data_IF_228130783868
#
_entry.id   IF_228130783868
#
_cell.length_a   1.000
_cell.length_b   1.000
_cell.length_c   1.000
_cell.angle_alpha   90.00
_cell.angle_beta   90.00
_cell.angle_gamma   90.00
#
_symmetry.space_group_name_H-M   'P 1'
#
loop_
_entity.id
_entity.type
_entity.pdbx_description
1 polymer ?
#
# COMPACT_ATOMS: atom_id res chain seq x y z
N UNK A 1 15.57 22.39 -6.99
CA UNK A 1 15.26 21.99 -5.33
C UNK A 1 15.10 20.82 -4.61
N UNK A 2 16.18 19.89 -4.66
CA UNK A 2 16.92 18.74 -4.33
C UNK A 2 16.08 18.30 -2.71
N UNK A 3 16.26 19.64 -1.98
CA UNK A 3 15.65 19.06 -0.38
C UNK A 3 13.99 19.47 -0.32
N UNK A 4 13.54 19.94 -1.33
CA UNK A 4 11.96 20.03 -1.35
C UNK A 4 11.62 18.11 -1.66
N UNK A 5 12.26 17.70 -2.64
CA UNK A 5 11.83 16.62 -2.89
C UNK A 5 12.58 15.37 -1.97
N UNK A 6 13.38 15.17 -0.81
CA UNK A 6 13.54 14.63 -0.25
C UNK A 6 13.23 14.77 1.21
N UNK A 7 12.79 15.95 1.32
CA UNK A 7 11.29 15.82 2.12
C UNK A 7 9.76 15.57 1.84
N UNK A 8 9.78 15.63 0.84
CA UNK A 8 7.92 15.04 0.01
C UNK A 8 8.70 13.41 0.34
N UNK A 9 9.56 12.84 0.01
CA UNK A 9 9.85 11.67 0.12
C UNK A 9 9.65 11.04 1.61
N UNK A 10 10.78 11.68 2.49
CA UNK A 10 10.60 11.76 3.73
C UNK A 10 8.93 11.44 4.43
N UNK A 11 8.70 12.11 4.06
CA UNK A 11 6.88 12.32 4.50
C UNK A 11 6.10 11.30 4.01
N UNK A 12 6.12 11.29 2.48
CA UNK A 12 5.53 9.85 2.25
C UNK A 12 5.76 8.43 2.81
N UNK A 13 7.54 8.30 3.22
CA UNK A 13 7.77 6.93 3.70
C UNK A 13 6.54 7.13 5.33
N UNK A 14 6.55 7.96 5.95
CA UNK A 14 6.06 7.96 7.24
C UNK A 14 4.73 7.84 7.32
N UNK A 15 3.63 8.08 5.95
CA UNK A 15 2.67 8.16 5.98
C UNK A 15 2.25 6.63 5.53
N UNK A 16 3.44 5.93 4.95
CA UNK A 16 3.07 4.64 4.22
C UNK A 16 3.27 3.41 5.43
N UNK A 17 4.49 3.73 5.75
CA UNK A 17 5.04 3.39 7.49
C UNK A 17 3.67 3.30 8.43
N UNK A 18 3.03 4.68 8.93
CA UNK A 18 2.16 4.43 9.47
C UNK A 18 0.61 3.89 8.78
N UNK A 19 0.36 4.33 7.95
CA UNK A 19 -1.16 3.02 7.35
C UNK A 19 -0.57 1.54 7.37
N UNK A 20 0.40 1.27 7.13
CA UNK A 20 1.09 -0.13 6.61
C UNK A 20 0.78 -0.88 8.27
N UNK A 21 1.22 -0.14 9.20
CA UNK A 21 1.16 -0.46 11.01
C UNK A 21 -0.60 -0.57 11.43
N UNK A 22 -0.68 0.62 10.85
CA UNK A 22 -1.93 0.51 11.39
C UNK A 22 -3.39 -0.67 10.54
N UNK A 23 -2.82 -0.96 9.37
CA UNK A 23 -3.88 -2.15 8.68
C UNK A 23 -3.42 -2.94 8.88
N UNK A 24 -2.06 -3.57 9.24
CA UNK A 24 -1.27 -4.61 9.27
C UNK A 24 -1.86 -5.05 11.13
N UNK A 25 -1.70 -3.97 11.92
CA UNK A 25 -2.28 -3.87 12.99
C UNK A 25 -4.03 -4.70 12.98
N UNK A 26 -4.45 -4.30 12.51
CA UNK A 26 -6.04 -4.42 12.47
C UNK A 26 -6.38 -5.68 11.56
N UNK A 27 -5.62 -5.83 10.83
CA UNK A 27 -5.93 -7.06 10.24
C UNK A 27 -5.57 -8.59 10.54
N UNK A 28 -3.93 -8.40 11.35
CA UNK A 28 -4.23 -9.33 12.23
C UNK A 28 -4.78 -9.68 13.25
N UNK A 29 -5.57 -8.93 13.68
CA UNK A 29 -6.00 -9.39 15.29
C UNK A 29 -6.90 -9.65 14.26
N UNK A 30 -7.90 -9.00 13.31
CA UNK A 30 -9.31 -9.96 12.72
C UNK A 30 -9.04 -11.56 12.69
N UNK A 31 -7.39 -11.40 12.01
CA UNK A 31 -7.06 -12.79 11.31
C UNK A 31 -7.15 -13.96 12.63
N UNK A 32 -6.68 -13.78 13.74
CA UNK A 32 -6.40 -14.12 14.88
C UNK A 32 -7.51 -14.26 15.88
N UNK A 33 -8.79 -13.63 15.45
CA UNK A 33 -9.82 -13.63 16.15
C UNK A 33 -10.87 -14.51 15.32
N UNK A 34 -12.02 -15.57 16.23
CA UNK A 34 -12.43 -15.85 15.42
C UNK A 34 -13.10 -15.36 14.99
N UNK A 35 -13.60 -15.18 13.48
CA UNK A 35 -14.46 -14.30 12.82
C UNK A 35 -15.99 -14.58 13.16
N UNK A 36 -16.95 -13.93 13.15
CA UNK A 36 -18.00 -14.72 13.19
C UNK A 36 -18.61 -15.00 11.36
N UNK A 37 -19.06 -16.54 11.17
CA UNK A 37 -19.45 -16.50 9.67
C UNK A 37 -20.55 -15.64 9.00
N UNK A 38 -19.86 -15.39 8.17
CA UNK A 38 -20.43 -14.57 7.06
C UNK A 38 -21.99 -14.98 6.76
N UNK A 39 -21.97 -16.36 6.47
CA UNK A 39 -23.49 -16.80 6.36
C UNK A 39 -24.35 -16.28 7.08
N UNK A 40 -24.43 -16.27 8.89
CA UNK A 40 -25.12 -16.06 9.99
C UNK A 40 -25.23 -14.27 9.84
N UNK A 41 -24.41 -13.49 8.82
CA UNK A 41 -24.95 -11.71 8.49
C UNK A 41 -25.23 -11.44 7.53
N UNK A 42 -24.87 -12.01 6.38
CA UNK A 42 -25.32 -12.09 4.77
C UNK A 42 -26.10 -13.41 4.33
N UNK A 43 -27.41 -14.13 4.41
CA UNK A 43 -27.77 -15.16 3.76
C UNK A 43 -27.92 -15.35 2.35
N UNK A 44 -27.45 -14.41 1.26
CA UNK A 44 -26.85 -14.11 0.19
C UNK A 44 -25.48 -14.54 0.00
N UNK A 45 -24.73 -14.14 1.11
CA UNK A 45 -23.17 -14.43 0.69
C UNK A 45 -22.50 -15.52 -0.28
N UNK A 46 -22.05 -14.72 -0.90
CA UNK A 46 -21.28 -15.71 -2.13
C UNK A 46 -20.10 -16.21 -1.85
N UNK A 47 -19.55 -15.82 -0.29
CA UNK A 47 -18.11 -15.85 -0.30
C UNK A 47 -18.00 -16.63 1.02
N UNK A 48 -17.87 -18.37 1.01
CA UNK A 48 -17.48 -19.06 2.64
C UNK A 48 -16.05 -18.57 3.34
N UNK A 49 -16.42 -18.71 4.44
CA UNK A 49 -15.73 -18.25 5.51
C UNK A 49 -14.19 -18.17 5.05
N UNK A 50 -13.74 -19.37 4.97
CA UNK A 50 -12.34 -19.83 3.98
C UNK A 50 -11.76 -18.94 3.13
N UNK A 51 -12.42 -18.36 2.34
CA UNK A 51 -12.17 -17.45 1.27
C UNK A 51 -12.15 -16.43 1.92
N UNK A 52 -12.33 -15.60 2.82
CA UNK A 52 -12.79 -14.47 3.52
C UNK A 52 -11.03 -14.65 4.43
N UNK A 53 -10.49 -15.43 5.06
CA UNK A 53 -9.38 -15.72 6.23
C UNK A 53 -8.65 -15.84 5.30
N UNK A 54 -8.31 -16.08 3.81
CA UNK A 54 -7.27 -16.23 3.04
C UNK A 54 -6.95 -14.59 2.36
N UNK A 55 -8.17 -13.49 2.02
CA UNK A 55 -8.17 -12.83 1.67
C UNK A 55 -7.70 -11.55 2.91
N UNK A 56 -7.81 -11.86 3.86
CA UNK A 56 -7.86 -10.74 4.70
C UNK A 56 -5.74 -11.36 5.27
N UNK A 57 -5.73 -12.59 5.33
CA UNK A 57 -4.43 -12.79 5.13
C UNK A 57 -3.56 -12.43 4.22
N UNK A 58 -3.77 -12.25 2.83
CA UNK A 58 -3.05 -11.75 1.75
C UNK A 58 -3.28 -10.04 2.05
N UNK A 59 -4.42 -9.60 2.29
CA UNK A 59 -4.12 -8.29 2.58
C UNK A 59 -3.38 -7.94 3.66
N UNK A 60 -3.23 -8.52 5.04
CA UNK A 60 -2.26 -8.49 5.87
C UNK A 60 -0.59 -8.59 5.35
N UNK A 61 -0.47 -9.55 4.41
CA UNK A 61 1.13 -10.10 4.05
C UNK A 61 1.24 -8.38 2.92
N UNK A 62 0.17 -7.68 2.36
CA UNK A 62 0.91 -6.53 1.57
C UNK A 62 1.05 -5.38 2.77
N UNK A 63 0.20 -5.30 3.73
CA UNK A 63 0.80 -4.12 4.61
C UNK A 63 2.08 -4.41 4.87
N UNK A 64 2.37 -5.61 5.60
CA UNK A 64 3.56 -6.09 5.78
C UNK A 64 4.68 -5.54 5.12
N UNK A 65 4.67 -6.49 3.74
CA UNK A 65 5.13 -6.23 2.87
C UNK A 65 6.06 -4.63 2.74
N UNK A 66 5.31 -3.63 2.56
CA UNK A 66 5.06 -2.50 2.27
C UNK A 66 5.62 -1.71 3.20
N UNK A 67 5.20 -1.91 4.75
CA UNK A 67 5.92 -1.62 5.94
C UNK A 67 7.65 -1.99 5.45
N UNK A 68 7.79 -3.70 5.18
CA UNK A 68 9.23 -3.36 5.00
C UNK A 68 10.10 -2.88 4.07
N UNK A 69 9.02 -2.47 2.47
CA UNK A 69 10.05 -1.85 1.43
C UNK A 69 9.86 -0.36 2.40
N UNK A 70 8.94 0.08 2.89
CA UNK A 70 9.07 1.57 3.54
C UNK A 70 10.28 1.51 4.82
N UNK A 71 10.91 0.66 5.31
CA UNK A 71 11.69 0.71 6.49
C UNK A 71 12.73 0.82 5.32
N UNK A 72 13.55 -0.12 4.77
CA UNK A 72 14.42 -0.58 4.11
C UNK A 72 14.42 0.81 3.39
N UNK A 73 13.44 1.60 2.34
CA UNK A 73 13.65 2.93 2.15
C UNK A 73 14.04 3.69 2.71
N UNK A 74 13.61 3.85 3.99
CA UNK A 74 14.20 5.20 5.08
C UNK A 74 15.90 4.75 5.65
N UNK A 75 16.34 3.59 5.60
CA UNK A 75 17.75 3.35 6.16
C UNK A 75 18.53 4.02 4.60
N UNK A 76 17.93 3.19 4.02
CA UNK A 76 19.01 3.99 2.24
C UNK A 76 19.04 5.61 2.28
N UNK A 77 18.21 6.13 2.62
CA UNK A 77 18.05 7.57 2.46
C UNK A 77 18.93 8.50 3.26
N UNK A 78 19.42 8.63 4.32
CA UNK A 78 20.50 8.79 4.87
C UNK A 78 22.05 8.81 4.24
N UNK A 79 22.34 7.61 3.74
CA UNK A 79 23.39 6.97 2.62
C UNK A 79 23.60 7.82 1.77
N UNK A 80 21.80 8.05 1.21
CA UNK A 80 22.28 8.98 -0.36
C UNK A 80 22.07 10.46 -0.32
N UNK A 81 22.25 11.05 0.93
CA UNK A 81 21.81 12.48 1.11
C UNK A 81 23.36 13.31 0.38
N UNK A 82 24.29 12.29 0.53
CA UNK A 82 25.63 12.80 -0.05
C UNK A 82 25.56 12.27 -1.81
N UNK A 83 25.05 11.46 -1.73
CA UNK A 83 25.30 11.19 -3.29
C UNK A 83 24.12 11.44 -4.05
N UNK A 84 23.26 11.88 -3.70
CA UNK A 84 22.03 13.00 -4.29
C UNK A 84 22.37 14.41 -4.52
N UNK A 85 23.01 14.97 -3.21
CA UNK A 85 23.50 16.39 -3.82
C UNK A 85 24.57 16.29 -4.64
N UNK A 86 25.41 14.89 -5.04
CA UNK A 86 26.65 14.99 -6.00
C UNK A 86 26.02 14.75 -7.25
N UNK A 87 24.76 13.99 -7.63
CA UNK A 87 24.00 12.80 -8.75
C UNK A 87 23.74 14.47 -9.46
N UNK A 88 22.87 15.52 -8.64
CA UNK A 88 22.46 16.34 -9.02
C UNK A 88 23.21 17.72 -9.69
N UNK A 89 24.51 17.57 -9.30
CA UNK A 89 25.54 18.16 -9.74
C UNK A 89 26.08 18.04 -10.75
N UNK A 90 26.48 16.72 -11.40
CA UNK A 90 26.75 16.08 -12.61
C UNK A 90 25.65 15.91 -13.52
N UNK A 91 25.49 16.52 -14.62
CA UNK A 91 24.13 17.10 -15.52
C UNK A 91 23.81 15.00 -16.13
N UNK A 92 24.15 14.20 -15.34
CA UNK A 92 23.96 12.66 -15.89
C UNK A 92 22.58 12.70 -15.02
N UNK A 93 21.12 12.00 -15.93
CA UNK A 93 20.46 11.75 -15.29
C UNK A 93 20.60 10.27 -14.38
N UNK A 94 20.72 10.09 -12.81
CA UNK A 94 21.55 9.54 -12.21
C UNK A 94 20.51 7.65 -11.74
N UNK A 95 20.95 7.00 -12.41
CA UNK A 95 20.35 5.36 -11.97
C UNK A 95 19.65 5.45 -10.71
N UNK A 96 19.61 5.85 -9.76
CA UNK A 96 19.08 6.46 -8.55
C UNK A 96 17.84 6.95 -8.23
N UNK A 97 17.72 8.04 -9.32
CA UNK A 97 16.61 8.60 -9.46
C UNK A 97 15.13 7.94 -9.81
N UNK A 98 15.82 7.29 -10.70
CA UNK A 98 15.08 6.22 -11.17
C UNK A 98 14.36 5.44 -10.37
N UNK A 99 15.78 4.61 -9.66
CA UNK A 99 15.05 3.53 -8.49
C UNK A 99 14.37 3.66 -7.76
N UNK A 100 14.44 5.30 -6.90
CA UNK A 100 13.21 5.65 -5.97
C UNK A 100 12.16 5.90 -6.92
N UNK A 101 11.88 6.52 -7.96
CA UNK A 101 10.92 6.50 -8.81
C UNK A 101 9.42 5.28 -9.15
N UNK A 102 10.66 4.44 -9.24
CA UNK A 102 9.75 2.88 -8.95
C UNK A 102 9.87 2.35 -7.56
N UNK A 103 10.62 2.73 -6.74
CA UNK A 103 10.38 2.36 -5.23
C UNK A 103 9.04 3.06 -4.39
N UNK A 104 9.10 4.07 -5.23
CA UNK A 104 7.68 4.47 -4.79
C UNK A 104 6.25 4.48 -5.33
N UNK A 105 6.17 3.89 -6.62
CA UNK A 105 5.28 3.31 -7.26
C UNK A 105 5.22 1.83 -7.30
N UNK A 106 6.01 1.23 -6.78
CA UNK A 106 5.85 -0.29 -5.92
C UNK A 106 4.92 -0.16 -4.47
N UNK A 107 5.40 0.69 -3.94
CA UNK A 107 5.08 1.15 -2.52
C UNK A 107 3.53 1.24 -2.55
N UNK A 108 3.12 2.33 -3.45
CA UNK A 108 1.85 2.95 -3.58
C UNK A 108 0.74 1.77 -4.04
N UNK A 109 1.80 0.89 -5.24
CA UNK A 109 0.63 -0.26 -5.64
C UNK A 109 0.58 -1.09 -4.54
N UNK A 110 1.43 -1.56 -3.87
CA UNK A 110 1.24 -2.63 -2.90
C UNK A 110 0.23 -1.83 -1.90
N UNK A 111 0.13 -1.05 -1.45
CA UNK A 111 -0.60 -0.16 -0.30
C UNK A 111 -1.87 -0.27 -1.13
N UNK A 112 -2.48 -0.14 -2.50
CA UNK A 112 -3.35 0.23 -3.01
C UNK A 112 -4.05 -2.01 -3.34
N UNK A 113 -3.04 -1.92 -3.42
CA UNK A 113 -3.49 -3.62 -4.06
C UNK A 113 -3.76 -4.05 -2.06
N UNK A 114 -3.31 -3.69 -1.20
CA UNK A 114 -3.91 -4.20 0.28
C UNK A 114 -5.20 -3.46 0.24
N UNK A 115 -5.34 -2.28 -0.31
CA UNK A 115 -7.04 -1.62 0.18
C UNK A 115 -8.02 -2.45 -0.68
N UNK A 116 -7.37 -2.76 -1.88
CA UNK A 116 -8.35 -3.76 -2.89
C UNK A 116 -8.49 -4.91 -2.02
N UNK A 117 -8.11 -5.31 -1.90
CA UNK A 117 -7.95 -7.24 -1.10
C UNK A 117 -9.07 -6.67 0.01
N UNK A 118 -8.81 -5.67 0.93
CA UNK A 118 -9.53 -5.96 2.11
C UNK A 118 -11.14 -5.19 1.59
N UNK A 119 -11.39 -4.31 0.73
CA UNK A 119 -12.50 -4.11 -0.04
C UNK A 119 -13.02 -5.24 0.04
N UNK A 120 -12.81 -6.34 -1.00
CA UNK A 120 -13.22 -7.48 -1.45
C UNK A 120 -13.53 -8.44 -0.40
N UNK A 121 -12.88 -8.22 0.65
CA UNK A 121 -12.90 -8.62 2.09
C UNK A 121 -13.95 -8.72 2.62
N UNK A 122 -14.59 -7.16 3.03
CA UNK A 122 -15.71 -6.42 3.52
C UNK A 122 -16.85 -6.85 2.41
N UNK A 123 -16.97 -6.73 0.98
CA UNK A 123 -18.04 -7.34 0.17
C UNK A 123 -18.50 -8.78 0.73
N UNK A 124 -17.67 -9.61 1.68
CA UNK A 124 -18.35 -11.25 1.81
C UNK A 124 -19.29 -10.90 3.36
N UNK A 125 -19.14 -9.57 4.13
CA UNK A 125 -19.65 -9.22 5.42
C UNK A 125 -21.30 -8.29 4.77
N UNK A 126 -20.56 -7.01 3.85
CA UNK A 126 -21.23 -6.25 3.55
C UNK A 126 -21.14 -5.90 2.43
N UNK A 127 -22.19 -6.27 1.39
CA UNK A 127 -21.54 -6.13 -0.46
C UNK A 127 -21.68 -4.49 -0.32
N UNK A 128 -22.65 -3.98 -0.08
CA UNK A 128 -22.57 -2.53 -0.71
C UNK A 128 -21.71 -1.52 -0.39
N UNK A 129 -21.13 -1.90 1.17
CA UNK A 129 -20.15 -1.51 1.59
C UNK A 129 -18.78 -1.65 0.75
N UNK A 130 -18.28 -3.10 0.70
CA UNK A 130 -17.39 -3.77 -0.11
C UNK A 130 -17.12 -3.15 -1.53
N UNK A 131 -18.21 -3.38 -1.89
CA UNK A 131 -18.33 -2.67 -3.39
C UNK A 131 -17.65 -1.28 -3.77
N UNK A 132 -18.42 -0.24 -2.56
CA UNK A 132 -18.47 1.27 -2.59
C UNK A 132 -16.57 1.58 -2.54
N UNK A 133 -15.86 0.67 -1.50
CA UNK A 133 -14.64 0.72 -1.48
C UNK A 133 -14.00 -0.14 -2.40
N UNK A 134 -14.27 -0.82 -3.28
CA UNK A 134 -13.88 -1.47 -4.43
C UNK A 134 -13.33 -0.41 -4.80
N UNK A 135 -14.85 0.26 -5.59
CA UNK A 135 -15.16 1.13 -6.52
C UNK A 135 -13.56 2.31 -6.55
N UNK A 136 -13.59 2.84 -4.78
CA UNK A 136 -12.78 4.32 -4.63
C UNK A 136 -11.50 4.11 -4.74
N UNK A 137 -10.91 3.04 -4.31
CA UNK A 137 -9.87 2.13 -4.54
C UNK A 137 -8.72 1.85 -5.61
N UNK A 138 -10.09 1.70 -6.36
CA UNK A 138 -9.53 1.19 -7.84
C UNK A 138 -9.77 2.42 -8.88
N UNK A 139 -10.16 3.59 -8.39
CA UNK A 139 -10.23 4.96 -9.28
C UNK A 139 -9.05 5.43 -9.19
N UNK A 140 -8.88 5.34 -8.11
CA UNK A 140 -7.56 5.75 -7.30
C UNK A 140 -6.21 5.16 -7.96
N UNK A 141 -6.17 3.79 -7.98
CA UNK A 141 -5.22 3.08 -8.47
C UNK A 141 -5.05 3.90 -9.98
N UNK A 142 -6.69 3.92 -10.49
CA UNK A 142 -6.36 4.11 -12.27
C UNK A 142 -6.02 5.53 -12.65
N UNK A 143 -5.85 6.43 -11.51
CA UNK A 143 -5.70 7.73 -11.33
C UNK A 143 -4.17 7.75 -11.17
N UNK A 144 -3.71 7.37 -9.95
CA UNK A 144 -2.16 7.06 -10.22
C UNK A 144 -1.38 6.23 -11.30
N UNK A 145 -1.69 5.53 -11.71
CA UNK A 145 -1.35 4.57 -12.57
C UNK A 145 -1.06 5.99 -14.07
N UNK A 146 -1.87 6.17 -14.32
CA UNK A 146 -2.59 7.62 -15.24
C UNK A 146 -1.17 8.44 -15.15
N UNK A 147 -1.31 8.58 -14.14
CA UNK A 147 -0.61 10.40 -13.66
C UNK A 147 1.10 9.59 -14.16
N UNK A 148 1.45 8.14 -13.48
CA UNK A 148 2.82 7.49 -13.35
C UNK A 148 2.72 7.86 -14.76
N UNK A 149 2.62 6.97 -16.14
CA UNK A 149 2.07 6.67 -17.63
C UNK A 149 2.64 7.76 -18.57
N UNK A 150 2.11 9.36 -18.06
CA UNK A 150 2.09 10.79 -18.50
C UNK A 150 3.48 11.31 -17.79
N UNK A 151 4.38 10.60 -16.53
CA UNK A 151 5.47 11.32 -16.80
C UNK A 151 6.86 10.86 -16.73
#
# INVERSE_FOLDING_TARGET
DTELVLRWWYEFLRHTITVSIFGGSITLTVVVQQIQDPAELNQDSRFHHETVRILLTVAWLLFVSALALALVSSLLLPFDHEAVTGAFRGGTISTRVILFHILSFLLCAVLLGAFIVLSLCVVAYVEIVGWIGFAVTLVTAVIALFFWLWR
#
